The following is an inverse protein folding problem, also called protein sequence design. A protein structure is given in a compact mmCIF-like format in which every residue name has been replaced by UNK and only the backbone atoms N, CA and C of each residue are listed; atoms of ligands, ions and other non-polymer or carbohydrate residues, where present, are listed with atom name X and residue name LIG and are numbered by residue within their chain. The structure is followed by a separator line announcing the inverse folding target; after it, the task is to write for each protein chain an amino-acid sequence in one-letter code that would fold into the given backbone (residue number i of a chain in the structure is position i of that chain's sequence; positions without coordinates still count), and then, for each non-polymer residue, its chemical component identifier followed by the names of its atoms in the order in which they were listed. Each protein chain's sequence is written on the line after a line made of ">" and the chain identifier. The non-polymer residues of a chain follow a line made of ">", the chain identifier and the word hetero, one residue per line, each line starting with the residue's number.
data_IF_569395427317
#
_entry.id   IF_569395427317
#
_cell.length_a   1.000
_cell.length_b   1.000
_cell.length_c   1.000
_cell.angle_alpha   90.00
_cell.angle_beta   90.00
_cell.angle_gamma   90.00
#
_symmetry.space_group_name_H-M   'P 1'
#
loop_
_entity.id
_entity.type
_entity.pdbx_description
1 polymer ?
#
# COMPACT_ATOMS: atom_id res chain seq x y z
N UNK A 1 -11.36 4.24 27.28
CA UNK A 1 -12.55 3.38 27.91
C UNK A 1 -12.24 2.00 27.92
N UNK A 2 -12.95 1.11 26.80
CA UNK A 2 -12.51 -0.23 26.35
C UNK A 2 -11.30 -0.72 26.65
N UNK A 3 -10.07 -0.23 26.18
CA UNK A 3 -9.13 -0.31 26.52
C UNK A 3 -8.06 0.17 27.50
N UNK A 4 -9.06 0.88 28.54
CA UNK A 4 -7.96 1.45 29.64
C UNK A 4 -9.09 0.61 30.98
N UNK A 5 -9.97 0.12 31.05
CA UNK A 5 -10.93 -0.76 32.04
C UNK A 5 -10.86 -2.14 31.68
N UNK A 6 -10.61 -2.47 30.57
CA UNK A 6 -10.69 -3.52 29.58
C UNK A 6 -11.68 -4.91 30.65
N UNK A 7 -12.78 -4.32 30.26
CA UNK A 7 -14.01 -5.02 30.99
C UNK A 7 -13.86 -6.40 30.58
N UNK A 8 -14.41 -7.65 31.68
CA UNK A 8 -14.41 -8.55 31.71
C UNK A 8 -14.77 -9.53 30.43
N UNK A 9 -15.96 -8.88 29.41
CA UNK A 9 -17.36 -9.28 29.06
C UNK A 9 -17.34 -8.76 27.33
N UNK A 10 -16.04 -7.93 27.20
CA UNK A 10 -15.72 -6.91 26.02
C UNK A 10 -15.05 -7.92 25.02
N UNK A 11 -15.38 -7.57 23.56
CA UNK A 11 -14.54 -8.15 22.88
C UNK A 11 -13.31 -7.52 22.51
N UNK A 12 -11.98 -8.26 22.46
CA UNK A 12 -10.50 -7.24 22.50
C UNK A 12 -10.02 -7.84 21.51
N UNK A 13 -10.07 -6.97 20.72
CA UNK A 13 -8.89 -6.81 19.58
C UNK A 13 -7.30 -6.74 20.21
N UNK A 14 -6.19 -7.94 19.85
CA UNK A 14 -5.02 -7.84 20.49
C UNK A 14 -3.95 -7.26 19.84
N UNK A 15 -4.28 -7.08 18.55
CA UNK A 15 -3.50 -6.06 17.72
C UNK A 15 -3.73 -4.80 17.55
N UNK A 16 -2.65 -3.83 17.93
CA UNK A 16 -2.87 -3.00 18.17
C UNK A 16 -2.04 -2.05 16.89
N UNK A 17 -1.20 -2.72 16.07
CA UNK A 17 -0.04 -1.92 15.15
C UNK A 17 -0.62 -1.69 14.23
N UNK A 18 -0.26 -0.19 13.86
CA UNK A 18 -0.23 0.89 12.94
C UNK A 18 0.17 -0.11 11.65
N UNK A 19 -1.20 -0.34 10.34
CA UNK A 19 -0.49 -0.76 9.60
C UNK A 19 0.90 -0.56 8.65
N UNK A 20 1.47 -0.70 7.81
CA UNK A 20 2.98 0.15 6.99
C UNK A 20 2.13 0.74 6.42
N UNK A 21 2.74 1.95 5.35
CA UNK A 21 3.15 2.59 4.32
C UNK A 21 4.22 2.30 3.57
N UNK A 22 4.54 2.75 2.63
CA UNK A 22 5.59 3.11 1.68
C UNK A 22 5.25 4.92 1.59
N UNK A 23 6.11 5.59 2.08
CA UNK A 23 6.40 6.90 2.14
C UNK A 23 7.42 7.11 0.96
N UNK A 24 7.07 7.95 0.21
CA UNK A 24 7.97 8.67 -0.90
C UNK A 24 8.06 10.47 -0.49
N UNK A 25 9.01 10.93 0.02
CA UNK A 25 9.40 12.58 0.13
C UNK A 25 9.35 13.19 -0.63
N UNK A 26 8.42 14.24 -0.80
CA UNK A 26 8.04 15.72 -1.88
C UNK A 26 9.28 16.53 -2.10
N UNK A 27 9.60 16.88 -0.79
CA UNK A 27 10.32 18.28 -0.17
C UNK A 27 12.23 17.57 -0.83
N UNK A 28 12.20 16.28 -0.90
CA UNK A 28 13.74 15.82 -0.93
C UNK A 28 14.49 15.79 -2.64
N UNK A 29 15.60 16.55 -2.79
CA UNK A 29 16.25 16.43 -4.25
C UNK A 29 15.76 15.65 -5.09
N UNK A 30 16.21 14.35 -3.91
CA UNK A 30 16.37 12.78 -4.45
C UNK A 30 15.73 11.86 -3.47
N UNK A 31 14.11 12.03 -3.75
CA UNK A 31 13.62 10.75 -2.94
C UNK A 31 13.92 9.85 -2.66
N UNK A 32 13.64 9.04 -1.79
CA UNK A 32 13.82 7.74 -1.28
C UNK A 32 12.41 7.10 -0.96
N UNK A 33 12.31 5.86 -1.85
CA UNK A 33 11.22 4.88 -0.99
C UNK A 33 11.72 4.59 0.67
N UNK A 34 10.52 4.13 1.17
CA UNK A 34 10.65 4.05 2.55
C UNK A 34 9.43 3.56 2.95
N UNK A 35 9.37 2.16 4.01
CA UNK A 35 8.18 1.83 4.67
C UNK A 35 7.98 2.65 6.03
N UNK A 36 7.15 3.05 6.29
CA UNK A 36 6.53 4.39 6.87
C UNK A 36 5.69 3.43 8.14
N UNK A 37 5.75 3.81 9.15
CA UNK A 37 4.70 3.37 10.47
C UNK A 37 3.93 4.39 11.47
N UNK A 38 3.07 4.69 11.64
CA UNK A 38 2.72 5.62 12.56
C UNK A 38 1.77 6.68 12.06
N UNK A 39 1.72 7.87 12.58
CA UNK A 39 1.89 9.21 12.26
C UNK A 39 2.21 9.59 11.04
N UNK A 40 1.22 9.96 10.47
CA UNK A 40 1.75 10.65 8.64
C UNK A 40 2.30 12.20 8.79
N UNK A 41 3.17 12.45 9.54
CA UNK A 41 4.04 13.93 9.94
C UNK A 41 4.86 14.22 9.20
N UNK A 42 5.63 13.92 8.14
CA UNK A 42 6.30 13.98 7.25
C UNK A 42 5.33 14.59 5.88
N UNK A 43 5.95 15.48 5.24
CA UNK A 43 5.39 15.97 4.16
C UNK A 43 5.71 15.01 2.99
N UNK A 44 5.07 14.45 2.14
CA UNK A 44 5.39 13.94 1.49
C UNK A 44 4.10 12.92 0.77
N UNK A 45 4.40 11.76 -0.53
CA UNK A 45 3.01 10.99 -0.59
C UNK A 45 3.13 10.04 0.46
N UNK A 46 2.12 9.00 0.56
CA UNK A 46 1.88 7.85 1.49
C UNK A 46 1.30 6.99 0.90
N UNK A 47 1.58 5.84 0.58
CA UNK A 47 0.67 5.00 0.12
C UNK A 47 0.44 3.90 0.81
N UNK A 48 -0.79 3.06 1.02
CA UNK A 48 -1.17 2.30 2.27
C UNK A 48 -3.08 2.60 2.56
N UNK A 49 -3.25 1.81 3.17
CA UNK A 49 -2.53 0.59 4.29
C UNK A 49 -2.23 -0.82 3.54
N UNK A 50 -0.89 -0.55 4.08
CA UNK A 50 -0.79 -2.60 3.88
C UNK A 50 -0.99 -3.30 4.56
N UNK A 51 -1.49 -4.70 4.39
CA UNK A 51 -1.58 -5.51 5.10
C UNK A 51 -0.44 -5.93 6.04
N UNK A 52 0.82 -6.01 5.72
CA UNK A 52 1.63 -6.95 6.00
C UNK A 52 3.19 -5.91 5.67
N UNK A 53 3.90 -6.03 6.79
CA UNK A 53 5.22 -5.29 6.32
C UNK A 53 6.21 -5.95 5.61
N UNK A 54 5.78 -7.55 5.05
CA UNK A 54 6.03 -7.90 3.85
C UNK A 54 5.77 -7.68 2.67
N UNK A 55 4.89 -7.47 2.67
CA UNK A 55 3.98 -7.23 1.42
C UNK A 55 4.90 -5.72 0.94
N UNK A 56 4.82 -4.53 1.84
CA UNK A 56 5.05 -3.09 1.89
C UNK A 56 6.57 -3.30 1.26
N UNK A 57 7.51 -4.08 1.88
CA UNK A 57 8.84 -4.13 1.60
C UNK A 57 8.97 -5.46 -0.19
N UNK A 58 7.95 -6.10 -0.35
CA UNK A 58 7.62 -6.29 -1.60
C UNK A 58 7.59 -5.53 -2.34
N UNK A 59 6.41 -4.21 -2.29
CA UNK A 59 6.53 -3.15 -3.23
C UNK A 59 7.35 -2.27 -3.24
N UNK A 60 8.36 -2.28 -2.52
CA UNK A 60 9.09 -1.43 -2.58
C UNK A 60 10.72 -1.59 -3.45
N UNK A 61 10.58 -3.66 -2.58
CA UNK A 61 11.86 -3.75 -3.80
C UNK A 61 11.45 -3.88 -5.27
N UNK A 62 10.03 -3.87 -5.74
CA UNK A 62 9.49 -4.12 -7.28
C UNK A 62 9.16 -2.84 -7.91
N UNK A 63 9.23 -1.12 -6.78
CA UNK A 63 9.40 -0.11 -7.52
C UNK A 63 11.03 -0.15 -7.14
N UNK A 64 11.85 -0.04 -6.91
CA UNK A 64 13.18 0.01 -7.10
C UNK A 64 13.69 -1.12 -8.21
N UNK A 65 13.14 -1.96 -8.58
CA UNK A 65 13.61 -3.07 -9.97
C UNK A 65 12.91 -2.07 -11.30
N UNK A 66 11.63 -1.50 -10.77
CA UNK A 66 10.88 -0.67 -12.25
C UNK A 66 11.29 0.50 -12.54
N UNK A 67 11.65 1.36 -11.10
CA UNK A 67 11.63 2.79 -11.51
C UNK A 67 13.09 3.24 -11.34
N UNK A 68 14.20 2.36 -10.75
CA UNK A 68 15.40 2.41 -9.99
C UNK A 68 15.88 3.39 -8.96
N UNK A 69 14.94 3.83 -8.12
CA UNK A 69 15.31 4.50 -7.41
C UNK A 69 15.85 4.45 -5.45
N UNK A 70 16.36 4.77 -5.46
CA UNK A 70 17.22 5.22 -4.75
C UNK A 70 16.61 4.53 -3.23
N UNK A 71 17.65 3.83 -2.20
CA UNK A 71 16.61 3.25 -0.71
C UNK A 71 17.49 3.57 0.51
N UNK A 72 18.59 4.15 -0.12
CA UNK A 72 19.67 4.16 1.13
C UNK A 72 19.62 5.66 2.13
N UNK A 73 19.71 5.43 3.22
CA UNK A 73 19.67 6.71 4.01
C UNK A 73 20.73 7.87 3.39
N UNK A 74 20.32 8.91 4.12
CA UNK A 74 20.98 10.41 3.20
C UNK A 74 21.92 10.61 3.78
N UNK A 75 22.51 9.85 5.16
CA UNK A 75 23.94 9.84 5.07
C UNK A 75 24.60 9.35 4.63
N UNK A 76 24.10 7.64 4.05
CA UNK A 76 25.10 6.82 3.15
C UNK A 76 24.78 7.77 1.69
N UNK A 77 23.84 8.50 1.24
CA UNK A 77 23.57 8.90 0.20
C UNK A 77 24.65 10.09 -0.04
N UNK A 78 24.82 10.82 0.83
CA UNK A 78 26.17 11.99 1.12
C UNK A 78 27.67 11.48 1.06
N UNK A 79 27.70 10.68 1.65
CA UNK A 79 29.33 10.40 1.73
C UNK A 79 29.48 9.24 0.44
N UNK A 80 28.68 8.65 -0.14
CA UNK A 80 29.16 7.93 -1.25
C UNK A 80 30.12 8.44 -2.41
N UNK A 81 30.99 8.17 -2.55
CA UNK A 81 31.98 8.36 -3.46
C UNK A 81 32.30 7.47 -4.94
N UNK A 82 31.50 6.22 -4.52
CA UNK A 82 31.37 5.37 -5.69
C UNK A 82 29.91 4.58 -5.92
N UNK A 83 29.72 3.88 -7.15
CA UNK A 83 28.09 3.00 -7.38
C UNK A 83 28.11 2.04 -6.01
N UNK A 84 26.50 1.94 -5.44
CA UNK A 84 27.22 0.54 -4.90
C UNK A 84 26.35 -0.76 -5.94
N UNK A 85 26.26 -1.69 -5.13
CA UNK A 85 26.17 -3.07 -6.01
C UNK A 85 24.41 -2.65 -6.66
N UNK A 86 23.14 -2.28 -5.77
CA UNK A 86 22.23 -1.78 -6.32
C UNK A 86 22.15 -0.75 -7.94
N UNK A 87 23.24 0.18 -8.10
CA UNK A 87 23.35 0.66 -9.52
C UNK A 87 24.17 -0.58 -10.63
N UNK A 88 24.42 -1.60 -9.76
CA UNK A 88 25.40 -2.44 -10.69
C UNK A 88 24.42 -3.70 -10.89
N UNK A 89 23.36 -3.80 -10.31
CA UNK A 89 21.87 -5.12 -10.80
C UNK A 89 21.11 -3.87 -11.31
N UNK A 90 20.99 -2.52 -11.56
CA UNK A 90 20.17 -2.47 -12.29
C UNK A 90 18.98 -1.98 -11.25
N UNK A 91 19.49 -1.65 -10.10
CA UNK A 91 18.24 -1.42 -9.35
C UNK A 91 17.83 -0.09 -8.54
N UNK A 92 18.89 0.88 -9.04
CA UNK A 92 19.30 2.25 -8.38
C UNK A 92 19.58 3.03 -9.65
N UNK A 93 19.47 4.32 -10.47
CA UNK A 93 20.31 4.79 -11.16
C UNK A 93 21.06 5.47 -10.78
N UNK A 94 21.72 5.32 -9.53
CA UNK A 94 23.27 6.19 -8.94
C UNK A 94 23.34 7.72 -8.79
N UNK A 95 21.86 7.96 -8.29
CA UNK A 95 21.99 9.71 -8.02
C UNK A 95 23.29 9.73 -7.09
N UNK A 96 23.80 9.62 -6.39
CA UNK A 96 24.43 9.73 -5.64
C UNK A 96 26.31 9.84 -5.79
N UNK A 97 26.37 9.58 -7.36
CA UNK A 97 27.58 10.09 -7.85
C UNK A 97 27.31 10.30 -9.18
N UNK A 98 26.07 10.52 -9.09
CA UNK A 98 26.06 12.24 -10.28
C UNK A 98 25.44 11.06 -12.15
N UNK A 99 25.11 9.81 -11.81
CA UNK A 99 24.81 8.80 -13.09
C UNK A 99 23.55 8.87 -13.64
N UNK A 100 22.70 9.73 -12.63
CA UNK A 100 21.35 10.32 -13.51
C UNK A 100 21.21 11.57 -13.20
N UNK A 101 20.72 12.59 -13.63
CA UNK A 101 20.27 14.20 -13.57
C UNK A 101 19.33 14.22 -12.95
N UNK A 102 18.76 15.32 -11.91
CA UNK A 102 17.64 15.57 -10.95
C UNK A 102 16.25 15.76 -11.61
N UNK A 103 16.07 15.69 -13.00
CA UNK A 103 14.83 16.02 -14.00
C UNK A 103 14.58 14.65 -14.09
N UNK A 104 15.59 13.48 -14.73
CA UNK A 104 15.38 12.64 -15.17
C UNK A 104 15.17 11.08 -13.83
N UNK A 105 15.49 11.41 -12.56
CA UNK A 105 15.43 11.21 -11.45
C UNK A 105 14.15 11.70 -10.88
N UNK A 106 13.41 12.57 -11.01
CA UNK A 106 12.06 13.12 -10.67
C UNK A 106 10.58 12.79 -11.50
N UNK A 107 11.29 12.13 -12.67
CA UNK A 107 10.48 11.43 -14.12
C UNK A 107 10.26 9.80 -13.50
N UNK A 108 11.19 9.18 -13.07
CA UNK A 108 11.30 8.06 -12.69
C UNK A 108 10.34 8.00 -11.04
N UNK A 109 11.08 9.33 -10.21
CA UNK A 109 9.58 9.27 -8.90
C UNK A 109 8.26 9.59 -9.45
N UNK A 110 7.68 10.72 -10.50
CA UNK A 110 6.66 10.96 -10.40
C UNK A 110 6.00 9.70 -11.18
N UNK A 111 6.67 9.09 -12.11
CA UNK A 111 6.36 7.23 -12.59
C UNK A 111 6.30 6.50 -11.71
N UNK A 112 6.96 6.54 -10.55
CA UNK A 112 6.98 5.64 -9.30
C UNK A 112 4.91 6.06 -8.35
N UNK A 113 5.21 7.10 -8.56
CA UNK A 113 4.10 7.81 -7.30
C UNK A 113 2.37 7.17 -8.47
N UNK A 114 3.06 7.54 -10.10
CA UNK A 114 1.71 7.45 -10.62
C UNK A 114 1.13 5.74 -10.75
N UNK A 115 2.37 4.82 -10.60
CA UNK A 115 2.15 3.36 -10.47
C UNK A 115 1.46 3.02 -9.49
N UNK A 116 1.86 3.63 -8.32
CA UNK A 116 0.95 3.43 -7.08
C UNK A 116 -0.12 3.42 -6.60
N UNK A 117 -0.49 4.62 -7.64
CA UNK A 117 -1.55 5.45 -7.55
C UNK A 117 -2.59 4.72 -8.61
N UNK A 118 -2.45 3.91 -9.18
CA UNK A 118 -3.03 3.07 -9.84
C UNK A 118 -3.12 3.16 -11.65
N UNK A 119 -2.34 4.41 -11.78
CA UNK A 119 -2.12 4.62 -13.08
C UNK A 119 -1.13 3.71 -14.31
N UNK A 120 -1.51 2.70 -14.01
CA UNK A 120 0.05 1.82 -14.44
C UNK A 120 -0.70 1.27 -16.23
N UNK A 121 -1.64 1.07 -16.66
CA UNK A 121 -1.70 1.43 -18.11
C UNK A 121 -1.09 2.90 -18.93
N UNK A 122 -0.86 4.03 -18.13
CA UNK A 122 -0.45 5.17 -18.45
C UNK A 122 0.56 4.97 -19.06
N UNK A 123 1.39 4.87 -17.59
CA UNK A 123 2.90 3.92 -17.45
C UNK A 123 3.44 3.19 -18.84
N UNK A 124 2.72 1.88 -18.80
CA UNK A 124 2.85 1.11 -19.66
C UNK A 124 3.06 1.59 -21.36
N UNK A 125 2.05 2.52 -21.74
CA UNK A 125 2.07 3.27 -23.13
C UNK A 125 2.85 4.38 -22.84
N UNK A 126 3.41 5.29 -21.85
CA UNK A 126 4.64 5.75 -22.22
C UNK A 126 5.72 5.20 -22.54
N UNK A 127 6.03 4.08 -21.30
CA UNK A 127 7.37 2.92 -21.52
C UNK A 127 7.68 2.48 -22.83
N UNK A 128 6.45 2.39 -23.66
CA UNK A 128 6.12 1.67 -24.95
C UNK A 128 6.72 2.77 -26.22
N UNK A 129 5.98 3.90 -25.59
CA UNK A 129 6.40 4.72 -26.86
C UNK A 129 8.27 5.37 -26.30
N UNK A 130 8.84 5.38 -25.08
CA UNK A 130 10.25 5.40 -25.27
C UNK A 130 10.94 4.65 -25.73
N UNK A 131 10.46 3.37 -25.52
CA UNK A 131 11.02 1.41 -26.40
C UNK A 131 11.39 1.93 -27.62
N UNK A 132 10.23 2.21 -28.26
CA UNK A 132 9.89 2.39 -29.52
C UNK A 132 10.73 3.62 -30.16
N UNK A 133 11.00 5.04 -29.38
CA UNK A 133 11.72 6.04 -30.26
C UNK A 133 12.72 6.00 -29.87
N UNK A 134 13.75 5.17 -28.76
CA UNK A 134 14.71 4.02 -28.15
C UNK A 134 15.87 3.19 -29.45
N UNK A 135 14.40 2.26 -29.87
CA UNK A 135 14.57 1.34 -31.18
C UNK A 135 15.08 2.43 -32.35
N UNK A 136 14.42 3.23 -32.76
CA UNK A 136 14.37 3.80 -34.06
C UNK A 136 15.47 4.90 -33.86
N UNK A 137 15.94 4.86 -32.92
CA UNK A 137 17.41 5.83 -32.74
C UNK A 137 18.52 5.14 -32.52
N UNK A 138 18.88 3.19 -32.68
CA UNK A 138 18.70 2.37 -32.66
C UNK A 138 20.13 2.54 -31.49
N UNK A 139 19.55 3.00 -30.38
CA UNK A 139 19.72 2.85 -29.28
C UNK A 139 19.01 1.36 -28.06
N UNK A 140 19.41 0.26 -29.30
CA UNK A 140 18.84 -0.53 -28.51
C UNK A 140 19.48 -0.95 -26.81
N UNK A 141 20.09 -1.02 -26.20
CA UNK A 141 20.66 -0.76 -25.32
C UNK A 141 19.92 0.23 -24.08
N UNK A 142 19.16 0.73 -24.70
CA UNK A 142 18.21 2.10 -23.78
C UNK A 142 16.96 1.19 -23.91
N UNK A 143 16.29 0.53 -25.17
CA UNK A 143 15.41 0.00 -25.72
C UNK A 143 15.21 -1.24 -24.69
N UNK A 144 16.29 -1.93 -24.52
CA UNK A 144 16.06 -3.42 -23.56
C UNK A 144 15.53 -3.00 -22.15
N UNK A 145 16.62 -1.72 -21.89
CA UNK A 145 15.94 -1.43 -20.73
C UNK A 145 14.59 -0.99 -19.95
N UNK A 146 13.65 -0.27 -21.24
CA UNK A 146 12.33 -0.07 -21.30
C UNK A 146 11.83 -1.59 -21.26
N UNK A 147 11.67 -1.94 -21.98
CA UNK A 147 11.28 -3.51 -22.47
C UNK A 147 10.97 -4.49 -20.89
N UNK A 148 12.01 -4.50 -20.15
CA UNK A 148 12.51 -5.16 -19.12
C UNK A 148 12.05 -4.73 -18.23
N UNK A 149 11.21 -3.07 -18.20
CA UNK A 149 10.28 -2.07 -17.11
C UNK A 149 9.01 -2.71 -17.72
N UNK A 150 8.63 -2.64 -18.64
CA UNK A 150 7.29 -3.28 -19.12
C UNK A 150 7.22 -4.47 -19.03
N UNK A 151 7.59 -5.33 -18.83
CA UNK A 151 7.80 -6.75 -18.92
C UNK A 151 7.92 -7.12 -16.93
N UNK A 152 8.55 -6.21 -16.70
CA UNK A 152 8.21 -6.07 -14.71
C UNK A 152 7.00 -5.83 -14.58
N UNK A 153 6.16 -4.78 -14.80
CA UNK A 153 4.87 -3.92 -14.79
C UNK A 153 3.72 -5.27 -15.30
N UNK A 154 4.20 -6.07 -15.98
CA UNK A 154 3.52 -6.80 -16.79
C UNK A 154 2.93 -8.20 -15.50
N UNK A 155 4.25 -8.60 -15.00
CA UNK A 155 4.32 -9.04 -14.12
C UNK A 155 3.56 -9.12 -12.76
N UNK A 156 3.50 -7.99 -12.23
CA UNK A 156 2.93 -7.09 -11.16
C UNK A 156 1.33 -7.16 -11.24
N UNK A 157 1.27 -6.71 -12.31
CA UNK A 157 -0.33 -6.75 -12.87
C UNK A 157 -1.27 -8.37 -13.32
N UNK A 158 0.05 -9.31 -13.62
CA UNK A 158 -0.60 -10.23 -13.71
C UNK A 158 -0.74 -11.31 -12.48
N UNK A 159 -0.33 -11.13 -11.44
CA UNK A 159 -0.25 -11.60 -9.97
C UNK A 159 -1.41 -11.05 -9.43
N UNK A 160 -1.89 -9.65 -10.03
CA UNK A 160 -3.26 -9.37 -9.39
C UNK A 160 -4.16 -9.13 -9.76
N UNK A 161 -4.28 -10.03 -11.18
CA UNK A 161 -6.18 -10.50 -11.63
C UNK A 161 -6.96 -11.01 -10.74
N UNK A 162 -6.87 -11.38 -9.91
CA UNK A 162 -7.77 -11.44 -8.65
C UNK A 162 -8.77 -10.53 -8.46
N UNK A 163 -8.06 -9.45 -8.84
CA UNK A 163 -9.02 -7.84 -8.80
C UNK A 163 -10.37 -7.67 -9.86
N UNK A 164 -11.59 -7.80 -8.97
CA UNK A 164 -12.86 -7.12 -9.45
C UNK A 164 -12.71 -5.59 -9.89
N UNK A 165 -12.70 -5.69 -11.18
CA UNK A 165 -12.89 -4.59 -11.84
C UNK A 165 -12.91 -3.03 -11.33
N UNK A 166 -14.09 -2.88 -10.08
CA UNK A 166 -14.74 -1.85 -10.00
C UNK A 166 -14.48 -1.31 -8.22
N UNK A 167 -13.99 -1.91 -7.62
CA UNK A 167 -13.01 -1.71 -6.41
C UNK A 167 -12.04 -0.60 -6.46
N UNK A 168 -12.07 0.70 -6.30
CA UNK A 168 -11.13 1.62 -6.09
C UNK A 168 -10.36 1.56 -5.28
N UNK A 169 -11.62 1.86 -3.70
CA UNK A 169 -10.93 2.04 -2.74
C UNK A 169 -11.94 1.11 -1.63
N UNK A 170 -11.36 0.26 -1.14
CA UNK A 170 -12.36 -0.46 0.12
C UNK A 170 -11.70 -1.69 0.86
N UNK A 171 -12.58 -1.84 2.07
CA UNK A 171 -11.74 -3.45 2.60
C UNK A 171 -13.33 -3.87 2.42
N UNK A 172 -12.76 -5.18 2.24
CA UNK A 172 -13.56 -6.23 2.11
C UNK A 172 -13.38 -7.54 3.69
N UNK A 173 -14.33 -7.24 4.42
CA UNK A 173 -14.27 -7.98 5.85
C UNK A 173 -15.24 -8.97 6.11
N UNK A 174 -14.66 -10.45 5.93
CA UNK A 174 -15.12 -11.55 6.52
C UNK A 174 -15.32 -12.47 7.79
N UNK A 175 -16.04 -12.58 8.26
CA UNK A 175 -16.29 -13.13 9.32
C UNK A 175 -16.93 -14.56 9.46
N UNK A 176 -16.15 -15.35 9.58
CA UNK A 176 -16.57 -17.07 10.07
C UNK A 176 -16.51 -17.57 11.63
N UNK A 177 -17.71 -18.08 12.30
CA UNK A 177 -17.50 -18.72 13.66
C UNK A 177 -17.70 -19.70 13.30
N UNK A 178 -16.95 -20.53 14.36
CA UNK A 178 -17.14 -21.96 14.75
C UNK A 178 -16.30 -22.35 15.43
N UNK A 179 -17.23 -23.03 16.64
CA UNK A 179 -16.99 -23.62 18.22
C UNK A 179 -16.39 -22.48 18.77
N UNK A 180 -16.88 -21.56 18.63
CA UNK A 180 -16.86 -20.43 20.03
C UNK A 180 -15.81 -20.00 19.55
N UNK A 181 -15.03 -19.88 18.11
CA UNK A 181 -13.91 -18.98 17.94
C UNK A 181 -14.34 -18.16 16.62
N UNK A 182 -14.06 -17.26 16.21
CA UNK A 182 -14.27 -16.01 15.11
C UNK A 182 -13.36 -15.79 14.65
N UNK A 183 -12.88 -16.12 13.41
CA UNK A 183 -11.69 -15.24 12.53
C UNK A 183 -12.53 -14.43 11.74
N UNK A 184 -11.78 -13.51 11.38
CA UNK A 184 -11.92 -12.16 10.59
C UNK A 184 -10.96 -11.70 9.73
N UNK A 185 -11.26 -12.19 8.51
CA UNK A 185 -10.61 -11.47 7.44
C UNK A 185 -10.57 -10.19 6.62
N UNK A 186 -9.78 -9.45 6.51
CA UNK A 186 -9.87 -8.13 5.85
C UNK A 186 -8.72 -8.32 4.91
N UNK A 187 -9.31 -7.76 3.83
CA UNK A 187 -8.38 -7.71 2.55
C UNK A 187 -8.74 -6.13 2.27
N UNK A 188 -7.39 -5.75 1.53
CA UNK A 188 -7.29 -3.97 1.46
C UNK A 188 -6.90 -3.92 -0.31
N UNK A 189 -8.18 -3.25 -0.62
CA UNK A 189 -8.09 -2.87 -2.30
C UNK A 189 -7.86 -1.37 -1.93
N UNK A 190 -6.80 -0.70 -2.90
CA UNK A 190 -7.02 0.32 -3.05
C UNK A 190 -6.10 0.70 -4.34
N UNK A 191 -6.22 1.77 -4.59
CA UNK A 191 -6.26 2.10 -6.55
C UNK A 191 -6.31 0.56 -7.36
N UNK A 192 -7.69 0.17 -7.15
CA UNK A 192 -7.85 -0.94 -8.43
C UNK A 192 -6.88 -2.21 -7.38
N UNK A 193 -6.52 -2.28 -6.72
CA UNK A 193 -5.33 -3.43 -6.43
C UNK A 193 -5.28 -3.93 -5.07
N UNK A 194 -5.07 -5.01 -4.86
CA UNK A 194 -5.01 -5.85 -3.73
C UNK A 194 -3.94 -5.79 -3.40
N UNK A 195 -3.91 -4.94 -1.54
CA UNK A 195 -2.51 -4.57 -0.95
C UNK A 195 -2.94 -5.69 0.05
N UNK A 196 -3.25 -6.58 0.23
CA UNK A 196 -2.82 -8.21 1.06
C UNK A 196 -4.33 -8.17 2.25
N UNK A 197 -3.91 -9.11 2.45
CA UNK A 197 -5.21 -9.37 3.88
C UNK A 197 -4.14 -10.01 4.85
N UNK A 198 -5.52 -9.60 6.17
CA UNK A 198 -4.96 -10.17 7.54
C UNK A 198 -6.13 -10.38 8.15
N UNK A 199 -5.93 -11.75 9.20
CA UNK A 199 -6.55 -12.41 9.84
C UNK A 199 -6.56 -11.67 11.15
N UNK A 200 -7.86 -11.67 11.56
CA UNK A 200 -7.79 -11.64 12.87
C UNK A 200 -8.63 -11.94 14.05
N UNK A 201 -8.53 -12.25 15.15
CA UNK A 201 -9.09 -13.62 15.95
C UNK A 201 -9.58 -12.99 17.57
N UNK A 202 -10.68 -11.93 17.18
CA UNK A 202 -11.07 -11.29 18.82
C UNK A 202 -11.55 -12.29 19.49
N UNK A 203 -11.47 -11.66 20.81
CA UNK A 203 -11.73 -12.62 22.08
C UNK A 203 -12.95 -12.15 22.56
N UNK A 204 -13.90 -13.18 22.40
CA UNK A 204 -15.05 -12.86 22.86
C UNK A 204 -15.59 -13.92 23.73
N UNK A 205 -17.37 -14.07 24.04
CA UNK A 205 -17.92 -15.41 24.68
C UNK A 205 -18.41 -16.35 23.58
N UNK A 206 -18.46 -17.56 23.91
CA UNK A 206 -17.95 -18.45 22.90
C UNK A 206 -19.74 -18.41 22.36
N UNK A 207 -20.91 -17.76 23.19
CA UNK A 207 -22.07 -17.65 22.74
C UNK A 207 -22.84 -16.24 22.27
N UNK A 208 -21.66 -15.13 22.13
CA UNK A 208 -22.03 -14.14 21.20
C UNK A 208 -22.30 -14.19 19.82
N UNK A 209 -23.05 -13.70 19.59
CA UNK A 209 -23.56 -13.23 17.96
C UNK A 209 -22.62 -12.74 17.29
N UNK A 210 -21.97 -13.70 15.78
CA UNK A 210 -21.07 -12.89 15.01
C UNK A 210 -21.90 -11.42 14.80
N UNK A 211 -22.82 -10.72 14.56
CA UNK A 211 -23.14 -9.96 14.23
C UNK A 211 -22.71 -8.73 15.35
N UNK A 212 -22.72 -9.02 16.13
CA UNK A 212 -22.62 -8.62 17.52
C UNK A 212 -20.64 -8.16 17.17
N UNK A 213 -20.33 -9.18 17.16
CA UNK A 213 -18.67 -9.60 17.16
C UNK A 213 -18.06 -8.67 15.78
N UNK A 214 -18.76 -8.67 14.71
CA UNK A 214 -18.66 -7.92 13.34
C UNK A 214 -18.48 -6.09 13.83
N UNK A 215 -19.69 -5.71 14.24
CA UNK A 215 -20.55 -4.54 14.85
C UNK A 215 -19.20 -3.71 16.06
N UNK A 216 -18.78 -4.37 16.78
CA UNK A 216 -17.59 -4.44 17.93
C UNK A 216 -16.05 -4.73 16.94
N UNK A 217 -16.12 -4.95 16.14
CA UNK A 217 -14.95 -5.30 15.83
C UNK A 217 -14.63 -4.50 14.67
N UNK A 218 -15.09 -3.64 13.68
CA UNK A 218 -15.18 -2.62 13.28
C UNK A 218 -15.44 -0.93 13.64
N UNK A 219 -16.10 -1.19 14.84
CA UNK A 219 -15.44 -0.14 15.60
C UNK A 219 -13.99 0.28 16.38
N UNK A 220 -13.42 -1.15 17.06
CA UNK A 220 -12.47 -1.24 17.51
C UNK A 220 -11.34 -1.23 16.33
N UNK A 221 -11.03 -1.63 15.76
CA UNK A 221 -10.41 -1.92 13.90
C UNK A 221 -10.01 -0.50 13.18
N UNK A 222 -11.18 0.52 13.15
CA UNK A 222 -11.12 1.34 12.48
C UNK A 222 -10.68 2.83 13.45
N UNK A 223 -10.72 2.72 14.70
CA UNK A 223 -10.62 3.56 15.70
C UNK A 223 -9.00 4.11 15.63
N UNK A 224 -7.89 3.71 15.45
CA UNK A 224 -6.47 4.08 14.58
C UNK A 224 -6.33 3.66 13.56
N UNK A 225 -7.51 3.79 12.56
CA UNK A 225 -6.63 3.52 11.19
C UNK A 225 -7.72 4.05 10.20
N UNK A 226 -6.81 4.40 9.37
CA UNK A 226 -7.73 5.07 7.87
C UNK A 226 -9.08 4.08 7.47
N UNK A 227 -9.77 4.82 7.29
CA UNK A 227 -11.16 3.81 6.70
C UNK A 227 -11.26 4.19 5.26
N UNK A 228 -11.79 3.27 4.48
CA UNK A 228 -12.25 3.22 2.91
C UNK A 228 -13.31 3.93 2.89
N UNK A 229 -13.68 4.47 1.54
CA UNK A 229 -14.87 4.99 1.59
C UNK A 229 -15.93 3.83 1.10
N UNK A 230 -15.73 2.73 0.85
CA UNK A 230 -16.65 1.51 0.91
C UNK A 230 -15.79 0.39 1.74
N UNK A 231 -16.86 -0.12 2.51
CA UNK A 231 -16.28 -1.59 3.46
C UNK A 231 -17.45 -2.39 3.45
N UNK A 232 -17.00 -3.44 2.75
CA UNK A 232 -18.01 -4.45 2.39
C UNK A 232 -18.12 -5.67 3.19
N UNK A 233 -19.31 -6.48 3.64
CA UNK A 233 -18.92 -7.21 4.62
C UNK A 233 -19.89 -8.13 4.75
N UNK A 234 -19.57 -9.45 4.75
CA UNK A 234 -20.33 -10.70 4.42
C UNK A 234 -21.30 -11.27 5.52
N UNK A 235 -21.24 -10.50 6.56
CA UNK A 235 -22.52 -10.11 7.52
C UNK A 235 -23.24 -8.99 7.99
N UNK A 236 -24.54 -9.05 8.41
CA UNK A 236 -25.23 -7.99 8.52
C UNK A 236 -24.78 -7.70 9.95
N UNK A 237 -24.85 -6.31 10.36
CA UNK A 237 -24.42 -5.48 11.76
C UNK A 237 -25.48 -4.85 12.26
N UNK A 238 -25.29 -4.95 13.77
CA UNK A 238 -26.23 -3.78 14.38
C UNK A 238 -25.85 -2.51 14.30
N UNK A 239 -26.87 -1.57 14.33
CA UNK A 239 -26.67 0.09 14.51
C UNK A 239 -25.78 0.41 13.06
N UNK A 240 -25.48 -0.35 11.71
CA UNK A 240 -24.70 -0.22 10.16
C UNK A 240 -25.14 1.01 10.11
N UNK A 241 -26.41 2.09 10.32
CA UNK A 241 -25.98 3.82 10.32
C UNK A 241 -25.31 4.55 11.22
N UNK A 242 -25.52 3.93 12.56
CA UNK A 242 -24.54 5.15 13.01
C UNK A 242 -23.13 4.83 12.85
N UNK A 243 -22.74 3.57 12.53
CA UNK A 243 -21.60 2.77 12.47
C UNK A 243 -20.59 3.74 11.48
N UNK A 244 -21.72 3.92 9.90
CA UNK A 244 -21.21 4.79 9.11
C UNK A 244 -21.38 6.29 9.14
N UNK A 245 -21.89 6.74 9.64
CA UNK A 245 -22.00 8.35 10.36
C UNK A 245 -20.74 8.51 11.27
N UNK A 246 -20.48 7.56 12.33
CA UNK A 246 -19.31 7.29 13.31
C UNK A 246 -17.80 7.59 11.99
N UNK A 247 -17.70 6.85 11.14
CA UNK A 247 -16.65 6.76 10.60
C UNK A 247 -16.56 7.63 9.39
N UNK A 248 -17.63 8.09 8.96
CA UNK A 248 -17.54 9.50 8.11
C UNK A 248 -17.08 10.53 8.72
N UNK A 249 -17.67 10.85 10.08
CA UNK A 249 -17.30 12.18 10.86
C UNK A 249 -15.76 12.24 10.96
N UNK A 250 -15.23 11.01 11.37
CA UNK A 250 -14.02 10.86 11.64
C UNK A 250 -12.95 11.04 10.18
N UNK A 251 -13.72 11.08 9.55
CA UNK A 251 -12.18 10.54 8.25
C UNK A 251 -13.05 11.63 6.86
N UNK A 252 -14.08 13.02 7.58
CA UNK A 252 -14.60 13.88 6.76
C UNK A 252 -15.27 13.80 5.40
N UNK A 253 -15.13 12.34 4.95
CA UNK A 253 -16.06 11.75 3.76
C UNK A 253 -16.97 11.04 4.32
N UNK A 254 -17.88 10.70 3.27
CA UNK A 254 -18.61 9.82 2.45
C UNK A 254 -18.19 8.42 2.94
N UNK A 255 -18.79 7.38 3.94
CA UNK A 255 -18.26 5.98 4.23
C UNK A 255 -19.85 5.20 4.05
N UNK A 256 -19.43 4.18 2.68
CA UNK A 256 -20.52 2.94 2.90
C UNK A 256 -20.19 1.78 3.42
N UNK A 257 -21.01 0.89 3.68
CA UNK A 257 -20.72 -0.34 4.59
C UNK A 257 -22.05 -1.47 3.79
#
# INVERSE_FOLDING_TARGET
>A
LIKKHKPKFNILLKDDKSFPFIFIGEKDQWPRVTKHRGKKDKEGFYFGPFASAGTANWTIKMLQKIFQLRVCDDGTFKNRKRPCILYQIKRCSGPCVGYIDKNDYKKSVDQAIQFVSGKSREIQKNLSKEMEAASEQLDFEKASIFRDRIKSLNIIQSSQRINEANLVDADVVAAYKESGKTCIQVFFYRSKQNWGNQAYFPKHDPDQNITEIMSSFLMQFYENKSVPKLIIINTEINDKRLIEETLSKKENNSISI
#
